data_IF_307331157253
#
_entry.id   IF_307331157253
#
_cell.length_a   1.000
_cell.length_b   1.000
_cell.length_c   1.000
_cell.angle_alpha   90.00
_cell.angle_beta   90.00
_cell.angle_gamma   90.00
#
_symmetry.space_group_name_H-M   'P 1'
#
loop_
_entity.id
_entity.type
_entity.pdbx_description
1 polymer ?
#
# COMPACT_ATOMS: atom_id res chain seq x y z
N UNK A 1 1.72 43.94 13.89
CA UNK A 1 1.68 42.94 14.47
C UNK A 1 1.63 41.28 14.30
N UNK A 2 3.18 40.42 14.11
CA UNK A 2 2.74 39.32 13.57
C UNK A 2 2.85 38.63 14.77
N UNK A 3 1.90 37.56 14.78
CA UNK A 3 1.55 36.82 16.15
C UNK A 3 2.69 35.66 15.87
N UNK A 4 4.12 35.99 16.67
CA UNK A 4 4.45 35.04 16.86
C UNK A 4 4.20 33.56 17.16
N UNK A 5 3.90 32.31 16.78
CA UNK A 5 3.25 31.64 17.45
C UNK A 5 4.14 30.51 17.78
N UNK A 6 4.45 31.18 18.93
CA UNK A 6 5.59 30.02 20.18
C UNK A 6 4.75 29.16 20.95
N UNK A 7 4.25 27.85 20.29
CA UNK A 7 3.59 27.29 21.67
C UNK A 7 4.87 27.03 22.04
N UNK A 8 4.76 27.38 23.21
CA UNK A 8 5.94 27.08 24.62
C UNK A 8 5.30 25.25 24.80
N UNK A 9 5.49 24.40 24.03
CA UNK A 9 5.19 22.78 24.63
C UNK A 9 6.58 22.36 25.55
N UNK A 10 6.15 21.88 26.50
CA UNK A 10 6.71 21.54 28.04
C UNK A 10 7.30 20.53 27.32
N UNK A 11 8.62 19.73 27.70
CA UNK A 11 8.80 18.72 27.56
C UNK A 11 8.65 17.34 27.39
N UNK A 12 7.26 17.16 28.58
CA UNK A 12 6.41 16.20 28.51
C UNK A 12 5.66 15.71 27.41
N UNK A 13 4.97 17.40 27.08
CA UNK A 13 4.03 17.31 26.03
C UNK A 13 4.34 17.01 24.57
N UNK A 14 6.14 17.37 24.11
CA UNK A 14 6.84 16.99 23.21
C UNK A 14 6.89 15.42 23.08
N UNK A 15 7.56 14.45 24.17
CA UNK A 15 7.78 13.63 24.55
C UNK A 15 6.43 12.55 24.42
N UNK A 16 5.30 12.87 24.62
CA UNK A 16 3.89 12.38 24.18
C UNK A 16 3.62 12.09 22.90
N UNK A 17 3.80 13.30 22.53
CA UNK A 17 3.19 13.50 20.86
C UNK A 17 4.96 13.05 19.70
N UNK A 18 5.70 12.58 20.42
CA UNK A 18 6.94 11.72 19.44
C UNK A 18 6.24 10.09 20.33
N UNK A 19 6.26 9.92 21.02
CA UNK A 19 5.85 8.42 21.41
C UNK A 19 4.50 8.02 20.32
N UNK A 20 3.30 9.18 20.09
CA UNK A 20 1.85 8.62 19.50
C UNK A 20 2.74 9.04 17.98
N UNK A 21 3.87 9.42 17.54
CA UNK A 21 4.38 9.87 16.47
C UNK A 21 5.33 8.42 15.74
N UNK A 22 5.68 7.72 16.79
CA UNK A 22 6.09 6.76 16.50
C UNK A 22 5.44 5.25 16.49
N UNK A 23 4.41 5.63 17.24
CA UNK A 23 3.63 4.34 16.97
C UNK A 23 2.70 4.96 15.83
N UNK A 24 2.16 5.64 15.96
CA UNK A 24 1.61 5.45 14.09
C UNK A 24 2.47 5.50 12.94
N UNK A 25 3.90 5.71 12.82
CA UNK A 25 4.66 5.27 12.12
C UNK A 25 4.76 3.96 11.95
N UNK A 26 5.14 3.22 13.03
CA UNK A 26 5.18 1.45 13.16
C UNK A 26 3.45 0.89 12.62
N UNK A 27 2.66 1.76 12.84
CA UNK A 27 0.81 1.16 12.16
C UNK A 27 0.86 1.36 11.00
N UNK A 28 0.98 2.65 10.28
CA UNK A 28 1.49 2.67 9.02
C UNK A 28 1.84 2.00 7.92
N UNK A 29 3.36 2.10 8.33
CA UNK A 29 4.46 0.48 8.17
C UNK A 29 4.14 -0.57 7.88
N UNK A 30 3.16 -1.13 9.27
CA UNK A 30 2.60 -2.06 9.02
C UNK A 30 1.50 -2.64 7.90
N UNK A 31 0.71 -1.24 8.19
CA UNK A 31 -0.75 -1.23 7.20
C UNK A 31 -0.41 -1.16 5.76
N UNK A 32 0.73 -0.40 5.05
CA UNK A 32 1.71 -0.56 4.27
C UNK A 32 1.98 -2.04 3.70
N UNK A 33 2.86 -2.50 4.54
CA UNK A 33 2.95 -3.29 4.43
C UNK A 33 1.88 -4.82 4.40
N UNK A 34 1.07 -4.62 4.60
CA UNK A 34 -0.49 -5.27 4.39
C UNK A 34 -0.85 -5.03 3.30
N UNK A 35 -0.78 -4.37 1.93
CA UNK A 35 -1.25 -3.88 1.07
C UNK A 35 -2.31 -3.24 1.34
N UNK A 36 -3.06 -2.44 2.73
CA UNK A 36 -3.86 -1.92 2.70
C UNK A 36 -3.78 -0.19 2.37
N UNK A 37 -2.53 0.28 2.44
CA UNK A 37 -2.34 1.73 1.64
C UNK A 37 -2.02 1.27 0.18
N UNK A 38 -2.16 2.04 -0.53
CA UNK A 38 -1.92 1.80 -2.44
C UNK A 38 -0.77 2.79 -2.44
N UNK A 39 0.59 2.44 -2.59
CA UNK A 39 1.42 3.34 -2.93
C UNK A 39 1.09 4.65 -4.55
N UNK A 40 0.61 6.03 -4.20
CA UNK A 40 0.71 6.77 -5.23
C UNK A 40 1.40 6.78 -6.50
N UNK A 41 2.64 6.39 -5.83
CA UNK A 41 3.70 6.64 -7.69
C UNK A 41 3.27 5.27 -8.35
N UNK A 42 3.52 3.91 -7.18
CA UNK A 42 3.39 2.66 -8.32
C UNK A 42 1.77 2.55 -8.73
N UNK A 43 1.00 2.36 -7.91
CA UNK A 43 -0.28 2.59 -7.81
C UNK A 43 -0.98 0.82 -7.88
N UNK A 44 0.41 0.45 -6.84
CA UNK A 44 0.01 -1.04 -6.42
C UNK A 44 0.12 -1.08 -4.80
N UNK A 45 -0.61 -1.69 -4.52
CA UNK A 45 -0.76 -2.58 -3.23
C UNK A 45 0.33 -3.76 -3.28
N UNK A 46 1.55 -3.70 -2.68
CA UNK A 46 2.40 -4.72 -2.18
C UNK A 46 2.51 -5.31 -0.79
N UNK A 47 2.21 -6.11 -1.21
CA UNK A 47 2.42 -7.04 0.17
C UNK A 47 3.22 -7.85 0.56
N UNK A 48 3.71 -7.33 1.81
CA UNK A 48 4.42 -8.05 2.40
C UNK A 48 4.84 -8.10 3.92
N UNK A 49 3.55 -9.69 4.02
CA UNK A 49 3.63 -10.11 5.74
C UNK A 49 4.38 -10.56 6.46
N UNK A 50 5.92 -10.48 6.25
CA UNK A 50 7.42 -10.56 6.67
C UNK A 50 7.32 -9.40 7.45
N UNK A 51 7.43 -8.13 6.51
CA UNK A 51 7.62 -7.29 6.87
C UNK A 51 6.58 -6.90 7.87
N UNK A 52 5.67 -6.81 7.82
CA UNK A 52 4.32 -6.13 8.09
C UNK A 52 4.43 -7.01 9.81
N UNK A 53 4.42 -8.24 9.98
CA UNK A 53 5.09 -8.42 11.11
C UNK A 53 6.10 -8.41 12.05
N UNK A 54 7.37 -8.03 11.35
CA UNK A 54 8.15 -7.24 12.30
C UNK A 54 7.98 -5.79 12.61
N UNK A 55 7.18 -4.95 12.12
CA UNK A 55 6.27 -3.86 12.57
C UNK A 55 5.56 -4.04 13.85
N UNK A 56 4.75 -5.12 13.51
CA UNK A 56 3.90 -5.57 14.78
C UNK A 56 4.48 -5.78 15.76
N UNK A 57 5.38 -6.86 15.97
CA UNK A 57 6.76 -7.12 17.03
C UNK A 57 7.41 -6.15 17.68
N UNK A 58 7.75 -5.21 16.82
CA UNK A 58 8.05 -3.45 17.18
C UNK A 58 7.49 -3.44 18.28
N UNK A 59 6.44 -3.35 17.76
CA UNK A 59 5.30 -2.30 18.76
C UNK A 59 4.96 -3.61 20.21
N UNK A 60 5.01 -4.64 19.68
CA UNK A 60 4.74 -5.61 20.95
C UNK A 60 5.66 -5.28 21.84
N UNK A 61 7.08 -5.25 21.30
CA UNK A 61 8.03 -4.94 22.01
C UNK A 61 8.14 -3.97 22.93
N UNK A 62 7.90 -2.96 22.32
CA UNK A 62 7.72 -1.58 22.77
C UNK A 62 6.37 -1.19 24.05
N UNK A 63 5.58 -2.12 24.00
CA UNK A 63 4.72 -2.28 24.94
C UNK A 63 4.82 -3.28 26.15
N UNK A 64 5.87 -4.07 25.67
CA UNK A 64 6.46 -4.72 26.73
C UNK A 64 7.72 -4.26 27.31
N UNK A 65 8.20 -2.98 27.04
CA UNK A 65 9.25 -2.23 27.33
C UNK A 65 9.20 -1.07 28.27
N UNK A 66 8.02 -0.50 27.65
CA UNK A 66 7.55 0.65 28.54
C UNK A 66 6.35 0.69 29.56
N UNK A 67 5.99 -1.18 29.71
CA UNK A 67 4.61 -1.12 30.68
C UNK A 67 5.41 -0.25 32.01
N UNK A 68 4.01 0.35 32.31
CA UNK A 68 4.38 0.81 34.01
C UNK A 68 4.73 2.34 33.23
N UNK A 69 5.60 3.13 32.64
CA UNK A 69 5.87 3.99 32.39
C UNK A 69 5.31 5.07 30.99
N UNK A 70 4.03 4.45 30.44
CA UNK A 70 2.88 4.95 29.94
C UNK A 70 1.69 5.95 30.89
N UNK A 71 1.38 6.98 29.85
CA UNK A 71 -0.16 7.45 30.15
C UNK A 71 -0.82 6.76 29.99
N UNK A 72 -2.23 6.91 30.47
CA UNK A 72 -3.05 6.26 30.25
C UNK A 72 -3.71 5.95 28.34
N UNK A 73 -3.80 7.49 28.46
CA UNK A 73 -3.95 7.96 27.16
C UNK A 73 -2.57 7.19 25.75
N UNK A 74 -1.62 6.74 26.58
CA UNK A 74 -0.56 6.23 25.72
C UNK A 74 -0.43 4.85 25.52
N UNK A 75 -0.61 4.16 26.72
CA UNK A 75 -0.93 2.48 26.67
C UNK A 75 -2.45 2.30 25.79
N UNK A 76 -3.60 3.32 25.74
CA UNK A 76 -4.61 2.82 25.24
C UNK A 76 -4.31 2.51 23.65
N UNK A 77 -3.74 4.02 23.17
CA UNK A 77 -3.05 4.38 21.75
C UNK A 77 -2.30 3.26 21.20
N UNK A 78 -1.57 2.46 22.00
CA UNK A 78 -0.70 1.26 21.45
C UNK A 78 -1.51 -0.43 21.69
N UNK A 79 -2.04 -0.30 22.23
CA UNK A 79 -2.73 -1.31 22.72
C UNK A 79 -3.72 -1.19 21.54
N UNK A 80 -5.18 -0.52 21.39
CA UNK A 80 -5.94 -0.48 20.21
C UNK A 80 -5.23 -0.43 18.60
N UNK A 81 -3.92 0.39 18.47
CA UNK A 81 -3.12 0.08 17.06
C UNK A 81 -2.37 -1.18 17.55
N UNK A 82 -2.07 -1.94 18.23
CA UNK A 82 -1.37 -3.55 18.16
C UNK A 82 -2.71 -4.54 17.91
N UNK A 83 -3.88 -4.19 18.43
CA UNK A 83 -4.77 -5.10 18.39
C UNK A 83 -5.26 -4.90 16.95
N UNK A 84 -5.53 -4.05 16.37
CA UNK A 84 -6.33 -3.45 15.19
C UNK A 84 -5.50 -3.65 14.02
N UNK A 85 -4.43 -4.30 14.13
CA UNK A 85 -2.63 -4.67 13.47
C UNK A 85 -2.77 -5.96 13.32
N UNK A 86 -2.97 -6.49 14.54
CA UNK A 86 -2.62 -8.39 14.63
C UNK A 86 -3.99 -8.75 14.28
N UNK A 87 -5.27 -8.16 13.99
CA UNK A 87 -6.42 -8.67 13.29
C UNK A 87 -6.40 -8.64 11.85
N UNK A 88 -5.71 -6.88 11.48
CA UNK A 88 -5.94 -6.86 10.30
C UNK A 88 -4.68 -7.88 9.77
N UNK A 89 -3.67 -8.23 10.20
CA UNK A 89 -2.80 -9.18 9.82
C UNK A 89 -3.35 -10.53 9.56
N UNK A 90 -4.19 -10.90 10.43
CA UNK A 90 -4.85 -12.51 10.51
C UNK A 90 -5.45 -12.73 9.13
N UNK A 91 -6.34 -11.45 8.57
CA UNK A 91 -7.01 -11.22 8.18
C UNK A 91 -6.62 -11.57 6.61
N UNK A 92 -5.15 -10.62 7.14
CA UNK A 92 -4.75 -10.54 5.25
C UNK A 92 -3.87 -12.12 4.97
N UNK A 93 -3.45 -12.96 5.98
CA UNK A 93 -2.73 -13.76 5.97
C UNK A 93 -3.85 -15.04 5.78
N UNK A 94 -5.19 -14.74 5.98
CA UNK A 94 -6.34 -15.60 5.70
C UNK A 94 -6.65 -15.68 4.09
N UNK A 95 -6.99 -14.29 3.84
CA UNK A 95 -6.70 -13.89 2.39
C UNK A 95 -5.92 -14.27 1.50
N UNK A 96 -5.43 -15.56 1.04
CA UNK A 96 -4.88 -15.18 0.01
C UNK A 96 -4.74 -14.21 -1.26
N UNK A 97 -3.41 -14.16 -1.80
CA UNK A 97 -3.44 -12.62 -2.68
C UNK A 97 -4.01 -13.29 -3.91
N UNK A 98 -5.31 -12.35 -3.35
CA UNK A 98 -6.05 -11.93 -4.94
C UNK A 98 -4.94 -11.56 -5.64
N UNK A 99 -4.59 -11.68 -6.65
CA UNK A 99 -3.59 -10.99 -7.69
C UNK A 99 -4.47 -9.38 -7.73
N UNK A 100 -3.69 -8.21 -7.85
CA UNK A 100 -4.17 -6.71 -8.49
C UNK A 100 -4.96 -7.21 -9.48
N UNK A 101 -6.27 -7.03 -9.32
CA UNK A 101 -6.85 -7.02 -10.50
C UNK A 101 -6.59 -6.92 -11.56
N UNK A 102 -6.37 -7.72 -12.94
CA UNK A 102 -5.21 -7.21 -14.55
C UNK A 102 -6.01 -5.67 -14.57
N UNK A 103 -4.50 -4.74 -14.85
CA UNK A 103 -4.64 -3.67 -15.17
C UNK A 103 -5.26 -3.81 -16.60
N UNK A 104 -6.95 -3.23 -16.30
CA UNK A 104 -7.82 -3.37 -17.69
C UNK A 104 -6.64 -2.43 -18.76
N UNK A 105 -6.69 -2.79 -19.75
CA UNK A 105 -6.22 -2.87 -21.23
C UNK A 105 -7.38 -1.61 -21.61
N UNK A 106 -6.61 -0.09 -21.03
CA UNK A 106 -7.50 1.10 -21.46
C UNK A 106 -8.32 0.49 -22.50
N UNK A 107 -10.12 0.37 -22.61
CA UNK A 107 -10.32 0.05 -23.31
C UNK A 107 -10.12 1.10 -25.32
N UNK A 108 -9.98 0.42 -26.23
CA UNK A 108 -10.15 0.94 -27.74
C UNK A 108 -10.99 1.88 -27.72
N UNK A 109 -10.64 3.14 -28.20
CA UNK A 109 -11.75 3.79 -28.70
C UNK A 109 -12.27 3.34 -30.01
N UNK A 110 -14.06 3.84 -30.14
CA UNK A 110 -14.30 3.33 -31.39
C UNK A 110 -13.79 4.02 -32.66
N UNK A 111 -13.81 3.06 -33.93
CA UNK A 111 -13.17 4.33 -35.11
C UNK A 111 -13.25 3.35 -36.62
N UNK A 112 -14.51 2.40 -36.53
CA UNK A 112 -14.65 1.38 -37.72
C UNK A 112 -15.32 2.59 -38.64
N UNK A 113 -14.63 3.14 -39.37
CA UNK A 113 -14.87 3.89 -40.56
C UNK A 113 -14.30 3.25 -42.23
N UNK A 114 -15.06 2.25 -42.65
CA UNK A 114 -14.75 1.78 -43.43
C UNK A 114 -14.25 2.30 -44.50
N UNK A 115 -13.13 2.43 -45.55
CA UNK A 115 -12.96 2.98 -46.82
C UNK A 115 -13.90 1.99 -47.62
N UNK A 116 -14.56 2.22 -48.31
CA UNK A 116 -15.27 1.22 -49.70
C UNK A 116 -14.33 1.99 -50.73
N UNK A 117 -14.09 0.96 -51.14
CA UNK A 117 -13.38 1.03 -53.12
C UNK A 117 -12.67 1.97 -53.33
N UNK A 118 -11.28 1.67 -54.31
CA UNK A 118 -11.34 1.02 -55.20
C UNK A 118 -10.01 0.61 -55.71
N UNK A 119 -9.60 0.03 -57.40
CA UNK A 119 -8.89 -0.33 -58.16
C UNK A 119 -7.63 -1.40 -57.31
N UNK A 120 -7.47 -2.63 -57.95
CA UNK A 120 -7.31 -2.77 -59.37
C UNK A 120 -5.86 -3.63 -59.31
N UNK A 121 -5.75 -4.73 -60.27
CA UNK A 121 -4.07 -5.11 -60.95
C UNK A 121 -3.30 -5.82 -59.97
N UNK A 122 -2.22 -6.23 -59.85
CA UNK A 122 -2.04 -7.30 -60.97
C UNK A 122 -1.27 -8.70 -60.38
N UNK A 123 -1.10 -9.66 -61.11
CA UNK A 123 -0.57 -11.34 -61.59
C UNK A 123 0.87 -11.28 -60.81
N UNK A 124 0.89 -12.09 -59.92
CA UNK A 124 1.78 -13.14 -60.61
C UNK A 124 2.82 -14.38 -59.42
N UNK A 125 2.39 -15.48 -60.02
CA UNK A 125 3.25 -16.76 -59.78
C UNK A 125 3.45 -17.17 -58.68
N UNK A 126 2.75 -19.08 -58.19
CA UNK A 126 3.07 -19.47 -57.25
C UNK A 126 4.63 -20.09 -57.38
N UNK A 127 5.78 -20.49 -56.32
CA UNK A 127 6.69 -20.85 -56.48
C UNK A 127 6.51 -21.49 -55.12
N UNK A 128 7.04 -22.86 -55.29
CA UNK A 128 7.92 -24.26 -54.26
C UNK A 128 7.36 -24.68 -53.40
N UNK A 129 6.48 -25.91 -53.49
CA UNK A 129 6.64 -26.99 -52.68
C UNK A 129 7.16 -27.91 -53.22
N UNK A 130 8.68 -28.44 -52.36
CA UNK A 130 9.55 -29.69 -52.82
C UNK A 130 9.63 -30.00 -51.23
N UNK A 131 8.68 -30.95 -51.19
CA UNK A 131 9.08 -32.15 -50.49
C UNK A 131 8.52 -33.27 -50.43
N UNK A 132 9.57 -33.99 -50.78
CA UNK A 132 9.77 -35.73 -50.71
C UNK A 132 9.84 -36.23 -52.02
#
# INVERSE_FOLDING_TARGET
MAKENNQDYTPEELQTAMFTQLVMMFASAAMHQMGKLVDPNSGKAEVNLEAAQVSIDMLDMLAAKTRGHLSADEEQLLKESLSSLKMTFVETQGSAPSAPPPAEPSAPPPGEIKPASDVKDQEAQPRFHKKY
#
